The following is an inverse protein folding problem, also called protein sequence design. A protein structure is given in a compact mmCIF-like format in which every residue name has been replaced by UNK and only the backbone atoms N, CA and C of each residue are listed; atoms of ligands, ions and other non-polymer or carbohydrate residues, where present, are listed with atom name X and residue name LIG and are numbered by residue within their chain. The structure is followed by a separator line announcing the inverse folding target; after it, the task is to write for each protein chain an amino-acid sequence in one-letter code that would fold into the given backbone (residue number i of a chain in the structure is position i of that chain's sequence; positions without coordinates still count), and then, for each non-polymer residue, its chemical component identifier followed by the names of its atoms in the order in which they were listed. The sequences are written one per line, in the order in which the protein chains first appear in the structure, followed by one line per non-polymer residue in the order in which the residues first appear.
data_IF_655424800677
#
_entry.id   IF_655424800677
#
_cell.length_a   1.000
_cell.length_b   1.000
_cell.length_c   1.000
_cell.angle_alpha   90.00
_cell.angle_beta   90.00
_cell.angle_gamma   90.00
#
_symmetry.space_group_name_H-M   'P 1'
#
loop_
_entity.id
_entity.type
_entity.pdbx_description
1 polymer ?
#
# COMPACT_ATOMS: atom_id res chain seq x y z
N UNK A 1 -3.82 2.26 10.78
CA UNK A 1 -4.68 2.42 10.18
C UNK A 1 -4.14 1.21 9.33
N UNK A 2 -4.44 0.34 8.54
CA UNK A 2 -3.66 -0.48 7.27
C UNK A 2 -3.97 0.78 5.41
N UNK A 3 -2.25 0.12 5.29
CA UNK A 3 -2.16 0.82 4.16
C UNK A 3 -2.69 1.16 3.48
N UNK A 4 -3.10 1.81 2.55
CA UNK A 4 -3.92 2.06 1.26
C UNK A 4 -3.22 2.34 0.00
N UNK A 5 -3.48 1.82 -1.00
CA UNK A 5 -3.18 2.20 -2.42
C UNK A 5 -4.17 2.76 -2.96
N UNK A 6 -3.74 3.60 -3.79
CA UNK A 6 -5.09 3.63 -4.93
C UNK A 6 -4.88 3.21 -6.65
N UNK A 7 -5.90 3.44 -7.19
CA UNK A 7 -5.19 2.93 -8.90
C UNK A 7 -5.45 3.95 -9.58
N UNK A 8 -4.85 3.94 -10.62
CA UNK A 8 -4.93 5.63 -11.12
C UNK A 8 -4.59 4.99 -12.56
N UNK A 9 -5.43 5.66 -13.95
CA UNK A 9 -4.62 5.57 -15.02
C UNK A 9 -5.80 6.50 -15.97
N UNK A 10 -5.02 6.31 -17.12
CA UNK A 10 -6.04 6.36 -18.06
C UNK A 10 -7.50 6.13 -18.54
N UNK A 11 -8.40 5.88 -19.17
CA UNK A 11 -9.42 5.10 -19.66
C UNK A 11 -9.45 4.01 -20.21
N UNK A 12 -9.78 3.02 -19.86
CA UNK A 12 -9.58 1.81 -20.55
C UNK A 12 -8.85 1.30 -20.38
N UNK A 13 -7.08 1.91 -19.53
CA UNK A 13 -6.48 1.21 -19.07
C UNK A 13 -6.30 -0.28 -18.56
N UNK A 14 -7.53 -1.05 -17.90
CA UNK A 14 -7.71 -2.36 -17.31
C UNK A 14 -7.48 -1.73 -15.55
N UNK A 15 -7.56 -0.87 -15.39
CA UNK A 15 -7.96 -0.03 -13.17
C UNK A 15 -8.62 -1.16 -12.84
N UNK A 16 -10.26 -1.11 -13.34
CA UNK A 16 -10.90 -2.50 -12.41
C UNK A 16 -10.62 -3.49 -12.65
N UNK A 17 -9.81 -3.97 -13.49
CA UNK A 17 -9.32 -5.63 -14.06
C UNK A 17 -8.34 -5.96 -12.87
N UNK A 18 -7.30 -5.03 -12.70
CA UNK A 18 -6.43 -5.08 -12.20
C UNK A 18 -6.43 -4.88 -10.43
N UNK A 19 -7.69 -4.16 -10.27
CA UNK A 19 -8.26 -4.32 -8.61
C UNK A 19 -9.18 -5.56 -8.21
N UNK A 20 -9.76 -6.04 -9.59
CA UNK A 20 -10.51 -7.23 -9.16
C UNK A 20 -9.64 -8.98 -9.29
N UNK A 21 -8.25 -8.34 -9.89
CA UNK A 21 -7.45 -9.35 -10.14
C UNK A 21 -6.37 -10.04 -8.33
N UNK A 22 -5.75 -8.01 -8.37
CA UNK A 22 -5.28 -8.02 -6.93
C UNK A 22 -6.32 -8.52 -6.00
N UNK A 23 -7.53 -8.29 -5.55
CA UNK A 23 -8.23 -7.87 -4.26
C UNK A 23 -9.59 -9.20 -4.46
N UNK A 24 -9.23 -10.20 -5.07
CA UNK A 24 -9.99 -11.30 -5.85
C UNK A 24 -11.79 -10.98 -5.83
N UNK A 25 -12.54 -9.36 -6.08
CA UNK A 25 -13.00 -8.80 -5.80
C UNK A 25 -14.07 -8.90 -7.21
N UNK A 26 -15.54 -9.14 -6.98
CA UNK A 26 -16.27 -8.99 -8.14
C UNK A 26 -16.77 -7.52 -8.64
N UNK A 27 -15.82 -6.82 -8.64
CA UNK A 27 -16.46 -5.32 -9.25
C UNK A 27 -16.49 -5.55 -10.45
N UNK A 28 -17.77 -4.81 -11.12
CA UNK A 28 -18.11 -5.11 -12.44
C UNK A 28 -16.69 -3.99 -13.41
N UNK A 29 -16.64 -4.93 -14.32
CA UNK A 29 -15.52 -4.47 -15.55
C UNK A 29 -16.98 -3.57 -16.35
N UNK A 30 -16.98 -2.81 -16.83
CA UNK A 30 -17.60 -1.84 -17.60
C UNK A 30 -16.43 -1.33 -18.98
N UNK A 31 -17.13 -1.50 -19.99
CA UNK A 31 -15.96 -1.00 -21.46
C UNK A 31 -16.47 0.87 -21.69
N UNK A 32 -17.67 0.99 -20.80
CA UNK A 32 -17.54 2.52 -21.13
C UNK A 32 -17.56 2.98 -19.28
N UNK A 33 -16.61 4.01 -18.92
CA UNK A 33 -16.78 4.74 -17.97
C UNK A 33 -18.31 4.93 -17.52
N UNK A 34 -18.73 4.58 -16.29
CA UNK A 34 -19.92 4.30 -15.72
C UNK A 34 -19.84 4.81 -14.46
N UNK A 35 -20.15 6.12 -14.50
CA UNK A 35 -20.11 7.52 -13.15
C UNK A 35 -20.82 6.69 -11.76
N UNK A 36 -20.46 5.53 -11.82
CA UNK A 36 -20.55 4.73 -10.12
C UNK A 36 -20.07 5.97 -9.31
N UNK A 37 -20.76 6.48 -8.01
CA UNK A 37 -19.89 7.75 -7.41
C UNK A 37 -19.29 7.21 -6.35
N UNK A 38 -19.36 5.41 -6.19
CA UNK A 38 -18.60 5.19 -5.17
C UNK A 38 -17.09 4.40 -5.23
N UNK A 39 -16.46 4.37 -5.13
CA UNK A 39 -15.38 3.69 -5.03
C UNK A 39 -15.33 2.24 -4.20
N UNK A 40 -14.35 1.55 -5.51
CA UNK A 40 -14.53 -0.38 -4.75
C UNK A 40 -13.34 -0.45 -4.13
N UNK A 41 -12.98 -0.99 -3.08
CA UNK A 41 -12.42 -0.86 -1.91
C UNK A 41 -12.47 -2.59 -1.64
N UNK A 42 -10.88 -3.54 -2.06
CA UNK A 42 -10.50 -4.55 -1.59
C UNK A 42 -9.27 -4.79 -0.82
N UNK A 43 -8.78 -6.21 -0.50
CA UNK A 43 -7.83 -6.71 0.10
C UNK A 43 -6.95 -7.42 -0.71
N UNK A 44 -6.08 -6.62 -1.01
CA UNK A 44 -4.52 -7.83 -1.78
C UNK A 44 -3.64 -8.18 -0.89
N UNK A 45 -3.27 -9.47 -0.88
CA UNK A 45 -2.48 -10.29 0.26
C UNK A 45 -1.28 -10.08 -0.42
N UNK A 46 -0.71 -10.08 0.63
CA UNK A 46 1.04 -9.88 0.81
C UNK A 46 1.82 -11.21 0.51
N UNK A 47 2.24 -12.27 -0.55
CA UNK A 47 2.70 -13.15 -0.55
C UNK A 47 3.64 -13.02 0.28
N UNK A 48 4.28 -14.02 1.47
CA UNK A 48 5.58 -14.23 1.76
C UNK A 48 5.27 -15.95 2.51
N UNK A 49 6.51 -16.26 1.06
CA UNK A 49 6.70 -17.55 1.38
C UNK A 49 7.23 -17.89 3.22
N UNK A 50 7.30 -17.12 3.74
CA UNK A 50 8.01 -17.55 5.28
C UNK A 50 7.26 -17.89 6.20
N UNK A 51 5.87 -17.60 6.08
CA UNK A 51 4.98 -17.53 6.68
C UNK A 51 4.40 -18.88 6.49
N UNK A 52 4.30 -19.52 5.48
CA UNK A 52 4.12 -21.19 5.31
C UNK A 52 5.15 -22.15 5.75
N UNK A 53 5.98 -21.91 5.75
CA UNK A 53 7.37 -22.52 6.40
C UNK A 53 7.14 -22.19 7.96
N UNK A 54 6.96 -21.03 8.39
CA UNK A 54 6.62 -20.62 10.10
C UNK A 54 5.07 -21.63 10.63
N UNK A 55 3.98 -21.03 9.78
CA UNK A 55 3.23 -22.20 10.18
C UNK A 55 3.02 -23.71 10.24
N UNK A 56 3.88 -24.58 9.33
CA UNK A 56 4.33 -25.94 8.96
C UNK A 56 5.13 -26.33 10.59
N UNK A 57 6.52 -25.46 10.77
CA UNK A 57 7.18 -25.70 11.68
C UNK A 57 6.06 -25.78 13.40
N UNK A 58 5.06 -24.86 13.39
CA UNK A 58 4.74 -25.20 14.40
C UNK A 58 3.36 -26.12 14.58
N UNK A 59 2.75 -26.41 13.54
CA UNK A 59 1.30 -26.85 13.02
C UNK A 59 0.33 -26.01 13.18
N UNK A 60 0.51 -24.77 13.12
CA UNK A 60 -0.35 -23.75 13.43
C UNK A 60 -2.11 -24.27 12.19
N UNK A 61 -3.17 -23.71 12.57
CA UNK A 61 -4.26 -24.14 12.45
C UNK A 61 -4.76 -23.32 11.24
N UNK A 62 -4.19 -22.07 11.30
CA UNK A 62 -4.97 -21.32 10.53
C UNK A 62 -3.76 -20.55 9.80
N UNK A 63 -3.36 -19.84 8.45
CA UNK A 63 -2.18 -18.94 8.40
C UNK A 63 -3.23 -17.70 7.40
N UNK A 64 -2.63 -16.34 7.64
CA UNK A 64 -2.97 -15.08 7.69
C UNK A 64 -2.38 -14.80 6.95
N UNK A 65 -1.77 -14.23 5.93
CA UNK A 65 -1.12 -12.73 5.37
C UNK A 65 -1.50 -12.09 5.65
N UNK A 66 -0.60 -11.14 5.76
CA UNK A 66 -0.50 -9.75 5.49
C UNK A 66 -1.60 -9.17 4.33
N UNK A 67 -1.99 -7.97 4.67
CA UNK A 67 -3.07 -7.20 3.47
C UNK A 67 -2.56 -5.67 2.96
N UNK A 68 -3.18 -5.23 1.71
CA UNK A 68 -3.03 -3.80 1.45
C UNK A 68 -4.05 -3.50 0.93
N UNK A 69 -4.58 -2.79 1.49
CA UNK A 69 -5.97 -2.03 0.90
C UNK A 69 -5.74 -1.28 -0.01
N UNK A 70 -6.80 -1.78 -1.00
CA UNK A 70 -6.74 -1.44 -2.19
C UNK A 70 -7.62 -1.02 -2.83
N UNK A 71 -7.92 1.15 -3.06
CA UNK A 71 -9.36 1.51 -3.69
C UNK A 71 -9.20 2.01 -5.14
N UNK A 72 -9.69 1.51 -5.98
CA UNK A 72 -10.04 1.70 -7.29
C UNK A 72 -11.30 2.91 -7.54
N UNK A 73 -11.23 3.80 -7.89
CA UNK A 73 -12.03 5.12 -8.13
C UNK A 73 -11.85 5.13 -9.62
N UNK A 74 -13.57 4.50 -10.01
CA UNK A 74 -14.14 4.52 -11.11
C UNK A 74 -14.30 6.04 -11.99
N UNK A 75 -14.03 6.05 -13.11
CA UNK A 75 -14.17 7.35 -13.73
C UNK A 75 -12.63 7.63 -14.03
N UNK A 76 -12.65 8.74 -15.27
CA UNK A 76 -11.52 9.67 -15.68
C UNK A 76 -11.06 10.67 -14.60
N UNK A 77 -11.66 11.35 -13.85
CA UNK A 77 -11.32 12.50 -13.02
C UNK A 77 -10.70 11.83 -11.95
N UNK A 78 -9.16 11.97 -11.12
CA UNK A 78 -8.89 12.17 -10.24
C UNK A 78 -9.52 12.66 -8.56
N UNK A 79 -10.61 13.65 -8.94
CA UNK A 79 -11.81 14.04 -8.53
C UNK A 79 -11.96 13.49 -7.98
N UNK A 80 -11.86 12.61 -6.87
CA UNK A 80 -13.20 11.81 -6.20
C UNK A 80 -12.60 12.22 -4.49
N UNK A 81 -14.09 12.51 -4.05
CA UNK A 81 -14.07 13.30 -2.59
C UNK A 81 -13.27 12.29 -1.44
N UNK A 82 -12.24 12.77 -1.30
CA UNK A 82 -11.65 11.58 -0.36
C UNK A 82 -11.23 10.10 -0.54
N UNK A 83 -11.09 9.40 -1.64
CA UNK A 83 -10.33 8.75 -2.45
C UNK A 83 -9.00 8.54 -1.78
N UNK A 84 -8.75 8.89 -2.92
CA UNK A 84 -7.13 8.89 -3.25
C UNK A 84 -6.27 9.32 -3.11
N UNK A 85 -6.70 10.38 -2.11
CA UNK A 85 -5.74 11.64 -1.71
C UNK A 85 -5.26 10.94 -0.40
N UNK A 86 -6.00 9.95 0.37
CA UNK A 86 -5.95 9.27 1.47
C UNK A 86 -5.05 8.42 1.40
N UNK A 87 -4.43 7.64 0.48
CA UNK A 87 -4.07 6.64 -0.10
C UNK A 87 -2.39 6.72 0.45
N UNK A 88 -1.92 5.87 0.47
CA UNK A 88 -0.48 5.96 0.91
C UNK A 88 1.03 6.02 -0.40
N UNK A 89 0.20 5.14 -1.40
CA UNK A 89 0.95 4.97 -2.96
C UNK A 89 -0.56 5.22 -3.99
N UNK A 90 -0.36 5.27 -5.35
CA UNK A 90 -0.40 5.21 -6.09
C UNK A 90 -0.08 3.63 -7.16
N UNK A 91 -0.87 2.57 -8.02
CA UNK A 91 -0.55 2.07 -8.52
C UNK A 91 -1.45 2.83 -9.96
N UNK A 92 -0.57 2.86 -11.46
CA UNK A 92 -0.54 3.74 -12.84
C UNK A 92 -0.39 2.79 -13.68
N UNK A 93 -1.62 2.34 -13.27
CA UNK A 93 -2.16 1.36 -14.95
C UNK A 93 -2.10 2.06 -16.34
N UNK A 94 -1.18 1.15 -16.76
CA UNK A 94 -1.00 1.68 -18.42
C UNK A 94 -1.66 1.23 -19.58
N UNK A 95 -1.69 0.95 -20.44
CA UNK A 95 -2.76 0.16 -21.56
C UNK A 95 -1.11 0.15 -22.44
N UNK A 96 -1.16 -1.69 -22.61
CA UNK A 96 -0.40 -2.42 -23.09
C UNK A 96 -1.22 -3.41 -24.64
N UNK A 97 -1.99 -3.34 -24.52
CA UNK A 97 -3.28 -4.31 -25.54
C UNK A 97 -2.84 -3.58 -27.02
N UNK A 98 -3.77 -2.07 -27.17
CA UNK A 98 -4.29 -1.29 -28.26
C UNK A 98 -3.53 -1.72 -28.72
N UNK A 99 -3.66 -1.40 -30.30
CA UNK A 99 -3.06 -1.04 -31.27
C UNK A 99 -2.36 -0.13 -31.85
N UNK A 100 -2.44 0.99 -30.76
CA UNK A 100 -1.41 2.22 -30.89
C UNK A 100 -0.87 2.60 -29.30
N UNK A 101 -1.32 1.58 -28.78
CA UNK A 101 -0.86 1.22 -26.73
C UNK A 101 0.64 2.42 -27.21
N UNK A 102 1.39 3.43 -26.03
CA UNK A 102 1.70 3.74 -25.99
C UNK A 102 2.33 3.99 -24.18
N UNK A 103 2.59 3.15 -23.60
CA UNK A 103 2.84 2.99 -22.12
C UNK A 103 3.19 4.04 -21.53
N UNK A 104 4.57 4.56 -22.23
CA UNK A 104 5.03 5.27 -21.57
C UNK A 104 4.66 6.69 -21.87
N UNK A 105 3.77 7.26 -22.67
CA UNK A 105 3.19 8.68 -22.98
C UNK A 105 2.08 8.69 -22.26
N UNK A 106 1.42 7.53 -22.05
CA UNK A 106 -0.01 7.53 -20.51
C UNK A 106 0.39 7.40 -19.32
N UNK A 107 2.03 7.00 -19.20
CA UNK A 107 2.36 7.31 -18.18
C UNK A 107 2.90 8.64 -17.68
N UNK A 108 3.14 9.28 -18.74
CA UNK A 108 3.83 10.71 -18.91
C UNK A 108 2.14 11.72 -18.40
N UNK A 109 1.28 11.45 -19.47
CA UNK A 109 0.15 12.25 -19.43
C UNK A 109 -0.77 11.58 -17.76
N UNK A 110 -0.78 10.76 -17.66
CA UNK A 110 -1.56 10.67 -16.23
C UNK A 110 -0.17 11.30 -15.30
N UNK A 111 0.86 11.47 -15.01
CA UNK A 111 1.61 12.48 -14.18
C UNK A 111 1.60 14.14 -14.21
N UNK A 112 1.14 14.43 -15.49
CA UNK A 112 0.80 15.86 -16.12
C UNK A 112 -1.01 15.52 -15.07
N UNK A 113 -1.95 14.87 -15.18
CA UNK A 113 -3.42 14.78 -14.58
C UNK A 113 -3.06 15.12 -13.16
N UNK A 114 -1.74 14.30 -12.41
CA UNK A 114 -1.86 14.51 -11.16
C UNK A 114 -1.63 15.56 -10.59
N UNK A 115 -0.36 16.69 -11.54
CA UNK A 115 -0.32 17.58 -11.65
C UNK A 115 -1.47 18.64 -11.25
N UNK A 116 -2.41 18.37 -12.60
CA UNK A 116 -3.38 19.07 -12.35
C UNK A 116 -4.48 18.79 -11.08
N UNK A 117 -4.56 18.05 -10.99
CA UNK A 117 -5.41 17.81 -10.13
C UNK A 117 -5.02 18.42 -8.62
N UNK A 118 -3.58 18.46 -8.23
CA UNK A 118 -3.54 19.22 -7.39
C UNK A 118 -3.19 20.54 -7.41
N UNK A 119 -2.89 21.30 -8.71
CA UNK A 119 -3.18 22.30 -8.85
C UNK A 119 -4.39 22.50 -8.63
N UNK A 120 -5.82 22.40 -8.89
CA UNK A 120 -7.13 22.77 -8.91
C UNK A 120 -7.19 22.55 -7.00
N UNK A 121 -7.03 21.27 -6.49
CA UNK A 121 -6.93 21.30 -5.00
C UNK A 121 -6.31 22.18 -4.18
N UNK A 122 -5.20 22.86 -4.61
CA UNK A 122 -4.73 24.05 -4.22
C UNK A 122 -5.01 24.69 -3.94
N UNK A 123 -5.59 25.52 -5.42
CA UNK A 123 -6.38 26.84 -5.73
C UNK A 123 -7.73 26.69 -4.99
N UNK A 124 -8.48 25.82 -5.01
CA UNK A 124 -9.50 25.54 -4.42
C UNK A 124 -9.49 26.07 -2.38
N UNK A 125 -8.14 25.52 -1.78
CA UNK A 125 -8.03 25.96 -0.53
C UNK A 125 -7.29 27.05 -0.52
N UNK A 126 -6.53 27.68 -1.44
CA UNK A 126 -6.46 29.15 -1.47
C UNK A 126 -7.39 30.34 -1.70
N UNK A 127 -8.60 29.66 -2.25
CA UNK A 127 -9.79 30.65 -2.36
C UNK A 127 -10.48 30.55 -0.74
N UNK A 128 -10.22 29.42 -0.17
CA UNK A 128 -11.24 28.95 1.00
C UNK A 128 -10.22 30.03 1.98
N UNK A 129 -9.01 29.74 1.59
CA UNK A 129 -8.45 30.92 2.59
C UNK A 129 -7.97 31.99 2.89
N UNK A 130 -7.98 32.74 1.29
CA UNK A 130 -8.31 33.95 1.07
C UNK A 130 -9.64 34.84 1.70
N UNK A 131 -10.57 33.87 1.56
CA UNK A 131 -11.65 34.41 2.83
C UNK A 131 -11.75 34.98 4.10
N UNK A 132 -10.75 33.83 4.82
CA UNK A 132 -10.34 33.85 6.10
C UNK A 132 -9.10 34.65 6.62
N UNK A 133 -8.52 35.04 5.81
CA UNK A 133 -7.25 36.12 6.03
C UNK A 133 -7.81 37.16 5.58
N UNK A 134 -8.87 37.60 5.49
CA UNK A 134 -9.33 38.76 6.04
C UNK A 134 -9.74 38.97 7.36
N UNK A 135 -9.61 38.14 8.59
CA UNK A 135 -9.59 38.39 10.04
C UNK A 135 -8.52 38.98 10.99
N UNK A 136 -7.45 39.08 9.90
CA UNK A 136 -5.76 39.49 10.37
C UNK A 136 -5.31 38.23 10.88
N UNK A 137 -5.49 37.24 10.82
CA UNK A 137 -4.72 36.15 11.68
C UNK A 137 -3.18 35.80 11.12
N UNK A 138 -2.29 35.85 11.99
CA UNK A 138 -0.93 35.96 11.03
C UNK A 138 -0.82 34.53 10.93
N UNK A 139 -1.13 33.24 11.33
CA UNK A 139 -1.03 31.86 10.69
C UNK A 139 -1.64 32.14 9.10
N UNK A 140 -2.85 32.35 9.38
CA UNK A 140 -3.84 32.28 8.30
C UNK A 140 -2.91 32.97 7.13
N UNK A 141 -2.32 34.43 7.52
CA UNK A 141 -1.48 34.89 6.19
C UNK A 141 -0.15 34.41 5.77
N UNK A 142 -0.05 33.62 6.63
CA UNK A 142 1.51 32.67 5.88
C UNK A 142 0.50 31.73 5.51
N UNK A 143 -0.03 30.81 6.31
CA UNK A 143 -0.51 29.93 4.58
C UNK A 143 -1.13 30.38 3.27
N UNK A 144 -1.56 31.75 3.59
CA UNK A 144 -1.90 32.16 2.15
C UNK A 144 -0.40 32.20 1.20
N UNK A 145 0.09 32.72 1.94
CA UNK A 145 1.73 33.01 1.65
C UNK A 145 2.18 31.63 0.60
N UNK A 146 2.37 30.68 1.48
CA UNK A 146 2.90 29.55 0.85
C UNK A 146 2.02 28.90 0.17
N UNK A 147 0.48 28.97 0.32
CA UNK A 147 -0.20 28.14 -1.12
C UNK A 147 -0.08 28.91 -1.83
N UNK A 148 -0.13 30.41 -2.35
CA UNK A 148 0.44 31.24 -3.28
C UNK A 148 1.85 30.42 -4.03
N UNK A 149 2.73 30.41 -3.08
CA UNK A 149 3.85 29.36 -3.46
C UNK A 149 3.85 28.22 -4.48
N UNK A 150 2.97 27.92 -3.85
CA UNK A 150 2.65 26.31 -3.98
C UNK A 150 1.95 26.07 -5.62
N UNK A 151 0.94 26.51 -5.40
CA UNK A 151 0.49 26.99 -6.96
C UNK A 151 1.31 27.73 -8.21
N UNK A 152 1.88 29.07 -7.75
CA UNK A 152 3.05 28.65 -8.90
C UNK A 152 3.75 27.46 -9.11
N UNK A 153 4.26 26.86 -8.09
CA UNK A 153 4.62 25.55 -8.66
C UNK A 153 4.63 24.71 -9.38
N UNK A 154 3.22 24.42 -9.15
CA UNK A 154 2.34 23.62 -9.88
C UNK A 154 1.98 24.32 -11.32
N UNK A 155 1.74 25.38 -11.85
CA UNK A 155 1.42 26.37 -12.63
C UNK A 155 2.87 25.88 -13.55
N UNK A 156 4.16 25.71 -13.40
CA UNK A 156 4.97 25.28 -14.08
C UNK A 156 5.20 23.38 -14.65
N UNK A 157 4.07 23.01 -14.47
CA UNK A 157 3.72 21.48 -14.79
C UNK A 157 4.78 20.65 -13.81
N UNK A 158 5.07 21.21 -12.49
CA UNK A 158 6.69 19.87 -11.90
C UNK A 158 5.36 19.89 -10.53
N UNK A 159 5.72 18.13 -10.19
CA UNK A 159 5.04 17.60 -9.32
C UNK A 159 5.42 18.47 -7.77
N UNK A 160 4.83 17.80 -6.71
CA UNK A 160 5.49 18.78 -5.36
C UNK A 160 6.22 17.79 -4.51
N UNK A 161 6.41 16.50 -5.06
CA UNK A 161 7.97 15.64 -4.98
C UNK A 161 8.76 16.76 -5.38
N UNK A 162 8.89 17.75 -6.17
CA UNK A 162 10.07 18.46 -6.44
C UNK A 162 9.97 19.77 -5.53
N UNK A 163 9.19 19.77 -4.81
CA UNK A 163 9.01 21.02 -3.47
C UNK A 163 10.19 20.44 -2.43
N UNK A 164 10.83 21.91 -2.43
CA UNK A 164 11.92 21.59 -0.96
C UNK A 164 11.64 21.71 0.34
N UNK A 165 9.94 22.51 0.52
CA UNK A 165 9.63 22.88 1.63
C UNK A 165 8.58 22.23 2.36
N UNK A 166 8.50 22.16 3.63
CA UNK A 166 7.66 21.55 4.32
C UNK A 166 5.95 21.81 3.52
N UNK A 167 5.12 20.91 3.05
CA UNK A 167 4.03 20.86 2.55
C UNK A 167 2.87 20.67 3.39
N UNK A 168 1.70 21.60 3.92
CA UNK A 168 0.47 21.73 4.82
C UNK A 168 -0.30 20.48 4.71
N UNK A 169 -0.24 19.45 5.80
CA UNK A 169 -0.35 18.31 6.11
C UNK A 169 -1.96 17.65 5.11
N UNK A 170 -2.91 18.76 5.52
CA UNK A 170 -4.04 18.74 4.83
C UNK A 170 -4.31 18.77 3.38
N UNK A 171 -2.93 18.97 2.89
CA UNK A 171 -3.09 19.23 1.25
C UNK A 171 -3.37 17.60 0.84
N UNK A 172 -2.46 16.91 1.21
CA UNK A 172 -2.46 15.33 0.92
C UNK A 172 -2.34 15.23 -0.34
N UNK A 173 -1.07 15.86 -0.76
CA UNK A 173 -0.65 15.91 -2.62
C UNK A 173 -0.79 14.63 -3.32
N UNK A 174 -1.15 14.60 -4.20
CA UNK A 174 -1.18 13.23 -4.90
C UNK A 174 0.28 13.05 -5.64
N UNK A 175 1.06 13.86 -6.20
CA UNK A 175 1.89 14.04 -6.68
C UNK A 175 3.15 13.64 -5.94
N UNK A 176 3.00 13.69 -4.39
CA UNK A 176 4.41 13.36 -3.37
C UNK A 176 4.58 11.86 -3.04
N UNK A 177 2.97 11.00 -3.79
CA UNK A 177 3.09 9.50 -3.45
C UNK A 177 3.64 8.69 -4.05
N UNK A 178 4.51 7.45 -3.42
CA UNK A 178 4.74 6.68 -4.81
C UNK A 178 3.41 6.48 -5.58
N UNK A 179 4.49 6.21 -7.10
CA UNK A 179 3.84 5.73 -8.28
C UNK A 179 4.20 4.43 -8.85
N UNK A 180 3.84 3.58 -9.04
CA UNK A 180 4.11 2.89 -9.56
C UNK A 180 3.57 1.97 -10.85
N UNK A 181 4.46 1.96 -11.73
CA UNK A 181 3.90 2.22 -12.99
C UNK A 181 2.92 0.25 -13.19
N UNK A 182 1.98 -0.19 -13.69
CA UNK A 182 1.53 -1.40 -14.22
C UNK A 182 1.18 -1.23 -15.82
N UNK A 183 2.23 -2.11 -16.55
CA UNK A 183 1.55 -2.77 -18.08
C UNK A 183 0.66 -3.47 -18.38
N UNK A 184 -0.77 -2.91 -18.50
CA UNK A 184 -1.41 -4.04 -18.75
C UNK A 184 -1.09 -4.31 -20.00
N UNK A 185 -0.81 -5.31 -20.52
CA UNK A 185 -0.32 -6.11 -21.51
C UNK A 185 0.60 -6.99 -21.81
N UNK A 186 0.54 -7.73 -22.88
CA UNK A 186 1.62 -8.83 -22.81
C UNK A 186 3.42 -8.84 -23.03
N UNK A 187 3.78 -7.42 -22.77
CA UNK A 187 4.98 -7.35 -21.91
C UNK A 187 5.03 -6.93 -20.28
N UNK A 188 3.48 -6.30 -19.79
CA UNK A 188 4.02 -6.52 -18.45
C UNK A 188 2.58 -7.47 -18.08
N UNK A 189 1.91 -7.56 -17.17
CA UNK A 189 0.74 -7.82 -16.51
C UNK A 189 -0.84 -7.56 -17.27
N UNK A 190 -0.72 -9.16 -18.09
CA UNK A 190 -2.48 -9.81 -19.00
C UNK A 190 -3.18 -9.58 -16.91
N UNK A 191 -3.79 -8.50 -16.89
CA UNK A 191 -4.48 -8.22 -15.71
C UNK A 191 -5.73 -9.30 -16.12
N UNK A 192 -6.29 -9.18 -17.45
CA UNK A 192 -8.00 -9.89 -17.56
C UNK A 192 -7.25 -11.57 -17.05
N UNK A 193 -5.90 -11.88 -17.95
CA UNK A 193 -5.74 -13.43 -17.33
C UNK A 193 -5.45 -13.37 -16.10
N UNK A 194 -4.78 -13.53 -15.49
CA UNK A 194 -4.22 -12.49 -13.95
C UNK A 194 -6.11 -12.94 -13.13
N UNK A 195 -7.01 -12.33 -13.33
CA UNK A 195 -8.21 -12.25 -13.32
C UNK A 195 -8.91 -13.44 -12.72
N UNK A 196 -8.93 -14.23 -14.37
CA UNK A 196 -9.37 -15.60 -14.75
C UNK A 196 -8.78 -16.37 -13.38
N UNK A 197 -6.95 -16.49 -13.89
CA UNK A 197 -6.64 -16.99 -12.72
C UNK A 197 -6.36 -17.54 -11.23
N UNK A 198 -7.23 -16.70 -10.72
CA UNK A 198 -7.45 -16.04 -9.69
C UNK A 198 -8.66 -17.16 -9.24
N UNK A 199 -9.55 -17.63 -9.95
CA UNK A 199 -10.63 -18.03 -9.76
C UNK A 199 -10.12 -19.92 -9.51
N UNK A 200 -8.92 -20.42 -10.19
CA UNK A 200 -8.27 -21.77 -10.22
C UNK A 200 -7.83 -21.90 -8.74
N UNK A 201 -7.63 -23.47 -8.71
CA UNK A 201 -6.23 -23.41 -7.68
C UNK A 201 -5.19 -23.21 -8.09
N UNK A 202 -4.13 -23.20 -7.04
CA UNK A 202 -2.84 -22.68 -7.44
C UNK A 202 -2.31 -23.89 -8.38
N UNK A 203 -2.64 -24.90 -8.23
CA UNK A 203 -2.07 -26.11 -9.02
C UNK A 203 -2.45 -25.96 -10.89
N UNK A 204 -3.87 -25.62 -10.96
CA UNK A 204 -4.58 -25.56 -11.89
C UNK A 204 -3.68 -23.95 -12.89
N UNK A 205 -3.69 -22.60 -11.82
CA UNK A 205 -3.11 -21.69 -12.43
C UNK A 205 -1.89 -21.73 -13.32
N UNK A 206 -0.92 -22.81 -12.02
CA UNK A 206 0.41 -22.99 -12.41
C UNK A 206 0.66 -23.17 -14.20
N UNK A 207 -0.34 -24.45 -14.27
CA UNK A 207 -0.09 -24.89 -15.61
C UNK A 207 -0.58 -23.90 -16.71
N UNK A 208 -1.15 -22.83 -16.72
CA UNK A 208 -0.95 -21.15 -17.40
C UNK A 208 -0.11 -20.19 -17.09
N UNK A 209 0.66 -20.47 -16.23
CA UNK A 209 1.76 -19.52 -15.76
C UNK A 209 2.98 -19.75 -15.90
N UNK A 210 3.80 -19.22 -16.80
CA UNK A 210 5.44 -19.15 -16.58
C UNK A 210 6.76 -18.96 -16.18
N UNK A 211 5.81 -18.62 -14.73
CA UNK A 211 6.73 -18.29 -13.53
C UNK A 211 5.76 -17.88 -12.20
N UNK A 212 6.28 -17.24 -11.17
CA UNK A 212 5.72 -16.50 -10.10
C UNK A 212 4.40 -15.66 -10.58
N UNK A 213 3.51 -15.44 -10.03
CA UNK A 213 2.37 -14.36 -10.12
C UNK A 213 2.77 -12.74 -10.25
N UNK A 214 2.39 -12.76 -11.44
CA UNK A 214 2.69 -11.14 -11.82
C UNK A 214 2.28 -10.16 -10.96
N UNK A 215 0.95 -10.87 -10.62
CA UNK A 215 0.60 -10.05 -9.59
C UNK A 215 0.97 -9.97 -8.40
N UNK A 216 1.95 -10.86 -8.06
CA UNK A 216 2.91 -10.77 -6.76
C UNK A 216 4.01 -10.28 -6.44
N UNK A 217 4.54 -9.77 -7.84
CA UNK A 217 5.45 -8.92 -8.38
C UNK A 217 4.89 -7.33 -8.45
N UNK A 218 3.77 -7.02 -8.56
CA UNK A 218 3.03 -5.93 -8.35
C UNK A 218 2.61 -5.45 -6.73
N UNK A 219 2.69 -6.65 -5.70
CA UNK A 219 2.36 -6.41 -4.63
C UNK A 219 3.87 -6.36 -3.83
N UNK A 220 4.57 -6.98 -4.09
CA UNK A 220 6.66 -6.29 -3.79
C UNK A 220 6.80 -5.64 -4.12
N UNK A 221 6.43 -4.92 -4.88
CA UNK A 221 7.09 -3.56 -5.62
C UNK A 221 6.01 -2.75 -4.68
N UNK A 222 4.70 -2.44 -4.69
CA UNK A 222 4.54 -1.74 -3.62
C UNK A 222 4.64 -2.03 -2.70
N UNK A 223 5.04 -2.82 -1.70
CA UNK A 223 5.61 -3.14 -0.34
C UNK A 223 6.79 -2.50 -0.31
N UNK A 224 7.84 -2.58 -1.44
CA UNK A 224 9.43 -2.04 -1.34
C UNK A 224 8.81 -0.55 -1.21
N UNK A 225 8.00 -0.21 -2.46
CA UNK A 225 7.84 1.54 -2.53
C UNK A 225 7.02 2.40 -1.26
N UNK A 226 6.30 1.42 -0.54
CA UNK A 226 5.99 2.02 0.54
C UNK A 226 7.02 2.12 2.25
N UNK A 227 8.15 0.89 1.85
CA UNK A 227 9.29 0.99 2.52
C UNK A 227 8.47 0.11 3.90
N UNK A 228 8.01 -1.36 3.35
CA UNK A 228 7.20 -1.89 4.37
C UNK A 228 8.32 -2.97 4.57
N UNK A 229 8.21 -3.92 6.13
CA UNK A 229 8.30 -5.11 6.61
C UNK A 229 7.79 -5.88 6.75
N UNK A 230 7.99 -6.59 6.88
CA UNK A 230 7.29 -7.89 7.32
C UNK A 230 7.69 -8.35 8.81
N UNK A 231 7.27 -8.63 9.65
CA UNK A 231 7.31 -9.38 11.24
C UNK A 231 6.09 -10.53 11.31
N UNK A 232 6.18 -11.62 11.97
CA UNK A 232 5.66 -12.70 12.20
C UNK A 232 5.19 -13.36 13.55
N UNK A 233 3.74 -13.30 13.88
CA UNK A 233 3.51 -13.85 14.94
C UNK A 233 2.89 -15.54 15.11
N UNK A 234 3.62 -16.10 15.29
CA UNK A 234 3.26 -17.40 15.03
C UNK A 234 2.73 -18.02 16.78
N UNK A 235 1.64 -19.44 16.51
CA UNK A 235 1.00 -20.39 17.32
C UNK A 235 0.39 -21.41 17.04
N UNK A 236 -0.45 -22.03 17.72
CA UNK A 236 -1.00 -23.52 17.57
C UNK A 236 -2.22 -23.06 16.52
N UNK A 237 -2.52 -21.80 16.74
CA UNK A 237 -4.29 -20.95 16.32
C UNK A 237 -4.03 -21.04 14.87
N UNK A 238 -2.84 -20.04 15.22
CA UNK A 238 -2.63 -19.52 14.36
C UNK A 238 -1.16 -18.95 13.65
N UNK A 239 -1.05 -18.66 12.60
CA UNK A 239 0.76 -17.90 12.19
C UNK A 239 0.06 -16.94 11.13
N UNK A 240 0.55 -15.62 11.69
CA UNK A 240 -0.08 -14.63 10.60
C UNK A 240 1.28 -13.64 10.43
N UNK A 241 1.19 -13.20 9.17
CA UNK A 241 2.30 -12.42 8.74
C UNK A 241 1.53 -10.37 9.50
N UNK A 242 2.63 -9.59 9.44
CA UNK A 242 2.18 -8.37 9.31
C UNK A 242 2.99 -7.39 8.80
N UNK A 243 2.61 -5.88 8.62
CA UNK A 243 3.79 -5.44 7.92
C UNK A 243 3.61 -4.18 8.68
N UNK A 244 4.70 -3.62 8.75
CA UNK A 244 5.28 -1.99 9.55
C UNK A 244 6.41 -1.43 8.58
N UNK A 245 5.99 -0.15 8.69
CA UNK A 245 7.29 0.64 7.91
C UNK A 245 8.80 0.34 8.27
N UNK A 246 9.63 0.54 7.94
CA UNK A 246 11.15 0.20 8.55
C UNK A 246 11.47 1.69 9.39
N UNK A 247 11.99 1.17 10.28
CA UNK A 247 12.00 1.77 11.88
C UNK A 247 11.21 2.31 13.38
N UNK A 248 9.93 1.45 12.44
CA UNK A 248 9.34 1.20 13.42
C UNK A 248 9.34 -0.13 14.57
N UNK A 249 8.61 0.59 15.74
CA UNK A 249 9.01 -0.23 17.07
C UNK A 249 8.37 -1.45 17.25
N UNK A 250 9.26 -2.43 18.38
CA UNK A 250 8.11 -3.37 18.97
C UNK A 250 6.39 -2.83 19.89
N UNK A 251 6.43 -1.98 20.08
CA UNK A 251 5.01 -1.33 20.06
C UNK A 251 4.28 -0.98 19.34
N UNK A 252 4.94 -0.37 18.30
CA UNK A 252 4.43 -0.10 17.18
C UNK A 252 3.85 -1.33 16.30
N UNK A 253 4.82 -2.44 16.50
CA UNK A 253 3.85 -4.19 15.95
C UNK A 253 3.01 -4.21 16.81
N UNK A 254 3.30 -4.10 18.02
CA UNK A 254 2.04 -4.36 19.14
C UNK A 254 0.85 -3.42 19.19
N UNK A 255 1.04 -2.67 18.44
CA UNK A 255 -0.67 -1.83 18.08
C UNK A 255 -1.10 -2.27 16.38
N UNK A 256 -0.37 -2.35 15.65
CA UNK A 256 -0.77 -2.97 14.73
C UNK A 256 -1.30 -4.71 15.01
N UNK A 257 -0.91 -5.62 15.88
CA UNK A 257 -2.47 -6.42 16.58
C UNK A 257 -3.07 -6.09 17.23
N UNK A 258 -3.08 -5.42 17.78
CA UNK A 258 -3.90 -4.89 18.87
C UNK A 258 -3.94 -3.38 19.98
N UNK A 259 -4.74 -2.47 20.09
CA UNK A 259 -4.43 -1.74 20.90
C UNK A 259 -4.22 -1.64 22.49
N UNK A 260 -5.04 -2.40 22.77
CA UNK A 260 -5.03 -3.82 24.12
C UNK A 260 -3.69 -4.14 23.91
N UNK A 261 -2.83 -4.61 23.56
CA UNK A 261 -1.19 -5.52 23.42
C UNK A 261 -0.55 -4.43 23.65
N UNK A 262 -0.33 -3.21 23.43
CA UNK A 262 0.14 -1.87 23.02
C UNK A 262 -0.01 -1.25 23.68
N UNK A 263 -0.88 -0.90 24.70
CA UNK A 263 -1.63 -0.46 25.82
C UNK A 263 -1.03 -1.07 27.16
N UNK A 264 -0.92 -2.63 26.89
CA UNK A 264 -0.53 -3.36 28.27
C UNK A 264 0.81 -4.17 27.76
N UNK A 265 1.66 -3.50 26.94
CA UNK A 265 2.77 -4.08 26.97
C UNK A 265 4.28 -3.74 27.43
N UNK A 266 4.83 -5.31 27.97
CA UNK A 266 5.57 -5.09 28.92
C UNK A 266 7.17 -5.42 28.08
N UNK A 267 7.34 -6.67 27.48
CA UNK A 267 8.47 -7.11 26.35
C UNK A 267 8.00 -7.98 25.09
N UNK A 268 8.96 -7.61 24.42
CA UNK A 268 8.72 -8.58 23.30
C UNK A 268 9.62 -9.62 23.17
N UNK A 269 9.50 -10.86 23.18
CA UNK A 269 10.21 -12.06 22.67
C UNK A 269 10.50 -12.11 20.92
N UNK A 270 12.23 -11.76 20.46
CA UNK A 270 12.05 -12.00 19.36
C UNK A 270 13.08 -13.02 18.91
N UNK A 271 12.55 -13.22 17.89
CA UNK A 271 13.50 -14.49 17.46
C UNK A 271 13.54 -14.27 15.48
N UNK A 272 14.59 -14.24 14.60
CA UNK A 272 14.91 -14.08 13.27
C UNK A 272 13.96 -15.98 13.27
N UNK A 273 12.80 -15.18 11.74
CA UNK A 273 12.39 -16.44 11.04
C UNK A 273 13.41 -17.96 10.87
N UNK A 274 14.78 -17.55 10.42
CA UNK A 274 15.40 -18.54 9.63
C UNK A 274 15.96 -19.18 11.14
N UNK A 275 16.37 -18.73 11.99
CA UNK A 275 16.79 -18.99 13.24
C UNK A 275 15.99 -20.18 13.87
N UNK A 276 14.41 -19.35 13.44
CA UNK A 276 13.64 -20.48 14.30
C UNK A 276 13.25 -21.64 13.63
N UNK A 277 13.05 -21.80 12.41
CA UNK A 277 13.24 -22.69 11.11
C UNK A 277 14.06 -23.73 11.62
N UNK A 278 15.43 -23.31 11.61
CA UNK A 278 16.57 -23.74 12.05
C UNK A 278 16.96 -24.72 13.46
N UNK A 279 15.90 -24.25 14.90
CA UNK A 279 16.27 -24.46 15.25
C UNK A 279 15.03 -25.91 15.69
N UNK A 280 13.75 -25.79 14.64
CA UNK A 280 12.42 -26.39 15.21
C UNK A 280 12.13 -26.37 15.82
N UNK A 281 11.84 -25.32 17.16
CA UNK A 281 10.97 -24.87 17.99
C UNK A 281 11.35 -23.42 18.55
N UNK A 282 10.48 -22.77 19.32
CA UNK A 282 10.67 -21.87 20.11
C UNK A 282 11.56 -22.09 21.58
N UNK A 283 11.27 -23.22 22.20
CA UNK A 283 11.89 -23.20 23.09
C UNK A 283 13.38 -23.97 22.83
N UNK A 284 13.65 -24.68 21.81
CA UNK A 284 15.57 -25.20 20.94
C UNK A 284 15.87 -23.80 20.82
N UNK A 285 15.04 -22.81 20.05
CA UNK A 285 15.72 -20.98 19.85
C UNK A 285 16.06 -20.50 21.33
N UNK A 286 15.34 -20.88 21.76
CA UNK A 286 15.41 -20.00 23.50
C UNK A 286 17.11 -20.98 24.21
N UNK A 287 16.99 -21.56 24.18
CA UNK A 287 18.05 -22.85 24.19
C UNK A 287 19.26 -22.64 23.70
N UNK A 288 19.39 -21.99 22.41
CA UNK A 288 20.60 -21.74 21.75
C UNK A 288 21.15 -20.64 22.10
N UNK A 289 20.27 -19.49 22.32
CA UNK A 289 20.10 -18.15 22.49
C UNK A 289 19.90 -17.21 21.71
N UNK A 290 18.92 -17.62 20.65
CA UNK A 290 18.66 -17.13 19.04
C UNK A 290 17.11 -16.35 19.86
N UNK A 291 16.97 -16.87 21.33
CA UNK A 291 15.75 -15.58 21.41
C UNK A 291 15.90 -14.32 22.51
N UNK A 292 15.77 -13.51 21.75
CA UNK A 292 16.28 -12.01 22.03
C UNK A 292 14.88 -11.04 22.91
N UNK A 293 15.42 -10.64 24.17
CA UNK A 293 14.05 -9.70 24.91
C UNK A 293 14.25 -8.40 24.86
N UNK A 294 13.14 -7.85 24.48
CA UNK A 294 13.15 -6.92 24.18
C UNK A 294 12.39 -5.74 24.53
N UNK A 295 12.57 -4.15 24.44
CA UNK A 295 11.48 -3.10 24.98
C UNK A 295 10.89 -2.28 23.82
N UNK A 296 10.05 -1.36 24.21
CA UNK A 296 9.06 -1.14 23.54
C UNK A 296 9.68 -0.11 22.58
N UNK A 297 11.21 0.10 22.03
CA UNK A 297 12.02 1.05 21.31
C UNK A 297 12.70 -0.15 20.66
N UNK A 298 12.87 -1.39 20.32
CA UNK A 298 13.29 -2.03 19.44
C UNK A 298 12.62 -1.32 18.06
N UNK A 299 13.94 -1.75 17.22
CA UNK A 299 12.99 -1.34 16.07
C UNK A 299 13.02 -2.63 15.37
N UNK A 300 11.59 -3.03 14.96
CA UNK A 300 12.06 -4.51 14.17
C UNK A 300 12.30 -4.43 13.19
N UNK A 301 12.81 -5.78 12.53
CA UNK A 301 13.29 -5.86 11.64
C UNK A 301 12.75 -7.16 10.72
N UNK A 302 13.09 -7.19 9.15
CA UNK A 302 12.22 -7.64 8.16
C UNK A 302 12.35 -9.26 8.65
N UNK A 303 11.34 -10.09 8.68
CA UNK A 303 11.63 -11.45 9.43
C UNK A 303 11.87 -11.82 10.91
N UNK A 304 11.34 -10.77 11.76
CA UNK A 304 11.71 -11.17 13.05
C UNK A 304 10.08 -11.71 13.41
N UNK A 305 10.05 -12.77 14.09
CA UNK A 305 8.96 -14.01 14.50
C UNK A 305 8.82 -13.09 16.57
N UNK A 306 7.60 -11.91 16.27
CA UNK A 306 7.58 -11.70 17.75
C UNK A 306 6.53 -12.43 18.51
N UNK A 307 6.50 -12.59 19.75
CA UNK A 307 5.56 -12.62 20.86
C UNK A 307 5.72 -11.46 21.93
N UNK A 308 4.38 -11.29 21.82
CA UNK A 308 4.57 -9.79 22.84
C UNK A 308 4.18 -10.32 24.12
N UNK A 309 4.59 -9.49 25.29
CA UNK A 309 4.31 -10.29 26.44
C UNK A 309 3.23 -9.04 27.35
N UNK A 310 2.17 -8.93 27.58
CA UNK A 310 1.37 -7.74 27.67
C UNK A 310 0.53 -8.05 29.03
N UNK A 311 0.41 -7.17 29.80
CA UNK A 311 -1.06 -7.49 30.97
C UNK A 311 -2.03 -6.65 31.04
N UNK A 312 -3.07 -6.54 30.84
CA UNK A 312 -4.24 -5.49 31.02
C UNK A 312 -4.83 -4.84 32.30
#
# INVERSE_FOLDING_TARGET
MPLQVGIVGLPNSGKTTLFNALTHAGAEVTAYASVTEKANVGMALIPDERLGRLATLVGSRKITPAAIRVVDVPGARVEVPGGLRQTDALLAVVDGFSGDADPARDLETLRLELVVADRDHVERRLERVRKDAKSGDPATRQELVLLEEILAHLETGKPLSDWSRELPRELEPLTTKPLIPVENGPRGIDCKLEMELVELSDEEAAEFRSGPSALDEVVHRLKDALGLITFFTIGDTEARSWTLQHGQTALDAAASIHTDIARGFIRCEVIRWDDLLEAGSHAEAARRGQQRLEGKTYAVEDGDVLNVRFNL
#
